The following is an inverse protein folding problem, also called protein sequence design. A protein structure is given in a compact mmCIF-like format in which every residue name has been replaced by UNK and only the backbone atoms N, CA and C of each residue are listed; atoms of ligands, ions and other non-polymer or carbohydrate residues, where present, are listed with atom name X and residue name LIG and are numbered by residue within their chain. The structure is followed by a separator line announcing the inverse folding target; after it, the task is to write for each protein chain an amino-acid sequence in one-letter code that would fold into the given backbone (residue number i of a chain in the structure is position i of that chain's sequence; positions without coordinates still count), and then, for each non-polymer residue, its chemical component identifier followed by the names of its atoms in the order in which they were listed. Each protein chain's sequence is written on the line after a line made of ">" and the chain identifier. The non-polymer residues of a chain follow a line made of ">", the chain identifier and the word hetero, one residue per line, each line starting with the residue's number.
data_IF_862935013890
#
_entry.id   IF_862935013890
#
_cell.length_a   1.000
_cell.length_b   1.000
_cell.length_c   1.000
_cell.angle_alpha   90.00
_cell.angle_beta   90.00
_cell.angle_gamma   90.00
#
_symmetry.space_group_name_H-M   'P 1'
#
loop_
_entity.id
_entity.type
_entity.pdbx_description
1 polymer ?
#
# COMPACT_ATOMS: atom_id res chain seq x y z
N UNK A 1 24.05 9.87 38.69
CA UNK A 1 23.19 10.99 39.43
C UNK A 1 21.99 10.78 38.70
N UNK A 2 21.05 9.81 39.23
CA UNK A 2 19.48 10.01 38.91
C UNK A 2 19.01 10.65 39.37
N UNK A 3 18.02 11.64 38.58
CA UNK A 3 17.17 13.12 39.01
C UNK A 3 16.46 12.12 39.74
N UNK A 4 15.94 12.30 40.62
CA UNK A 4 14.53 12.12 41.89
C UNK A 4 13.38 13.12 41.12
N UNK A 5 13.66 12.86 40.14
CA UNK A 5 12.37 14.09 39.36
C UNK A 5 10.83 13.35 40.28
N UNK A 6 10.06 14.25 40.74
CA UNK A 6 8.79 14.17 41.27
C UNK A 6 7.84 13.28 39.96
N UNK A 7 7.06 12.42 40.04
CA UNK A 7 5.79 11.71 39.15
C UNK A 7 5.55 13.15 38.29
N UNK A 8 4.98 14.33 38.90
CA UNK A 8 4.00 15.50 38.65
C UNK A 8 5.52 16.32 37.77
N UNK A 9 6.53 16.60 37.92
CA UNK A 9 7.35 16.69 36.89
C UNK A 9 7.69 16.01 35.97
N UNK A 10 7.33 14.68 35.72
CA UNK A 10 7.32 13.91 34.45
C UNK A 10 6.13 14.16 34.11
N UNK A 11 5.45 14.06 34.72
CA UNK A 11 3.98 14.29 33.59
C UNK A 11 3.98 15.59 33.19
N UNK A 12 4.31 17.17 33.75
CA UNK A 12 4.29 17.92 32.66
C UNK A 12 5.76 18.13 31.64
N UNK A 13 7.08 17.13 31.97
CA UNK A 13 7.54 16.81 30.49
C UNK A 13 7.13 16.41 29.40
N UNK A 14 6.34 15.67 29.61
CA UNK A 14 5.64 14.50 28.63
C UNK A 14 4.58 14.97 28.17
N UNK A 15 3.91 15.85 28.74
CA UNK A 15 2.25 16.22 28.43
C UNK A 15 1.74 17.86 28.80
N UNK A 16 3.22 18.39 28.77
CA UNK A 16 3.10 19.79 29.37
C UNK A 16 1.93 20.46 30.22
N UNK A 17 1.71 21.51 30.57
CA UNK A 17 0.73 22.15 31.74
C UNK A 17 -0.47 22.79 31.40
N UNK A 18 -0.57 20.91 30.77
CA UNK A 18 -2.67 20.99 30.57
C UNK A 18 -3.61 22.66 31.91
N UNK A 19 -4.03 23.36 31.65
CA UNK A 19 -4.73 24.12 32.45
C UNK A 19 -5.83 23.25 32.85
N UNK A 20 -6.28 23.00 33.78
CA UNK A 20 -7.89 22.43 34.56
C UNK A 20 -8.69 23.58 33.86
N UNK A 21 -9.48 23.39 32.42
CA UNK A 21 -10.09 24.39 32.17
C UNK A 21 -10.13 24.51 30.62
N UNK A 22 -8.77 24.06 29.88
CA UNK A 22 -9.28 24.11 28.41
C UNK A 22 -8.91 22.73 27.69
N UNK A 23 -10.39 22.91 27.75
CA UNK A 23 -11.57 21.38 26.45
C UNK A 23 -10.62 22.00 25.46
N UNK A 24 -9.71 21.09 24.63
CA UNK A 24 -9.51 21.13 23.66
C UNK A 24 -10.60 21.09 22.71
N UNK A 25 -10.83 22.45 22.23
CA UNK A 25 -12.63 22.58 21.09
C UNK A 25 -12.56 21.29 20.14
N UNK A 26 -13.62 20.90 20.45
CA UNK A 26 -13.77 19.63 20.14
C UNK A 26 -14.04 19.95 18.41
N UNK A 27 -13.39 19.19 17.59
CA UNK A 27 -13.09 19.73 15.94
C UNK A 27 -15.05 19.38 15.46
N UNK A 28 -15.43 20.85 15.55
CA UNK A 28 -16.67 20.64 14.63
C UNK A 28 -16.46 19.54 13.84
N UNK A 29 -17.45 18.86 13.81
CA UNK A 29 -17.70 17.59 12.96
C UNK A 29 -18.25 18.72 11.70
N UNK A 30 -17.71 18.79 10.80
CA UNK A 30 -18.06 19.33 9.25
C UNK A 30 -19.03 18.56 9.15
N UNK A 31 -20.42 19.61 8.20
CA UNK A 31 -21.59 18.91 7.46
C UNK A 31 -21.11 17.95 6.91
N UNK A 32 -21.75 16.48 7.70
CA UNK A 32 -21.94 15.22 6.86
C UNK A 32 -22.62 15.64 5.49
N UNK A 33 -22.03 15.45 4.36
CA UNK A 33 -22.77 15.62 3.47
C UNK A 33 -23.27 14.24 3.13
N UNK A 34 -24.72 14.68 3.26
CA UNK A 34 -26.04 13.39 3.25
C UNK A 34 -25.69 13.25 1.47
N UNK A 35 -24.87 12.05 1.45
CA UNK A 35 -25.03 11.16 0.16
C UNK A 35 -26.98 10.96 -0.08
N UNK A 36 -27.65 12.05 -0.42
CA UNK A 36 -28.84 12.14 -1.34
C UNK A 36 -28.42 10.69 -2.70
N UNK A 37 -29.06 9.46 -2.34
CA UNK A 37 -28.82 8.91 -3.19
C UNK A 37 -30.42 8.93 -4.55
N UNK A 38 -30.25 9.79 -4.55
CA UNK A 38 -30.99 10.38 -6.08
C UNK A 38 -31.05 9.31 -6.88
N UNK A 39 -31.69 8.50 -7.26
CA UNK A 39 -32.12 7.17 -7.95
C UNK A 39 -31.91 8.03 -9.60
N UNK A 40 -31.03 7.58 -9.30
CA UNK A 40 -30.79 7.81 -11.61
C UNK A 40 -31.20 6.64 -11.64
N UNK A 41 -32.15 7.32 -12.85
CA UNK A 41 -33.11 6.58 -13.85
C UNK A 41 -32.14 6.77 -14.83
N UNK A 42 -31.54 5.83 -15.26
CA UNK A 42 -30.53 5.91 -16.04
C UNK A 42 -31.04 4.38 -17.50
N UNK A 43 -31.75 5.39 -18.74
CA UNK A 43 -31.57 4.69 -19.59
C UNK A 43 -30.08 4.36 -20.32
N UNK A 44 -30.39 3.28 -20.89
CA UNK A 44 -28.66 3.12 -21.44
C UNK A 44 -28.22 3.83 -22.61
N UNK A 45 -27.04 4.07 -23.11
CA UNK A 45 -26.17 4.44 -23.89
C UNK A 45 -25.03 4.94 -24.31
N UNK A 46 -23.89 4.14 -24.98
CA UNK A 46 -22.57 4.42 -25.28
C UNK A 46 -21.95 3.78 -24.30
N UNK A 47 -21.13 2.93 -24.67
CA UNK A 47 -20.21 2.16 -24.34
C UNK A 47 -19.24 2.73 -24.09
N UNK A 48 -18.40 3.48 -23.19
CA UNK A 48 -17.18 4.26 -22.87
C UNK A 48 -15.78 3.47 -23.37
N UNK A 49 -15.34 4.04 -24.45
CA UNK A 49 -14.01 3.40 -25.01
C UNK A 49 -12.98 3.12 -24.28
N UNK A 50 -12.12 2.42 -24.40
CA UNK A 50 -11.40 1.59 -23.70
C UNK A 50 -10.19 2.42 -23.16
N UNK A 51 -10.02 2.03 -21.23
CA UNK A 51 -8.98 3.13 -21.07
C UNK A 51 -7.96 2.53 -21.94
N UNK A 52 -7.26 3.46 -21.83
CA UNK A 52 -5.45 2.87 -22.18
C UNK A 52 -5.24 2.21 -21.63
N UNK A 53 -4.38 1.51 -21.99
CA UNK A 53 -4.10 0.80 -21.26
C UNK A 53 -2.82 0.71 -20.08
N UNK A 54 -3.37 0.34 -18.53
CA UNK A 54 -2.21 0.23 -17.65
C UNK A 54 -1.09 -0.46 -18.49
N UNK A 55 0.18 0.60 -18.59
CA UNK A 55 1.04 -0.01 -19.10
C UNK A 55 2.12 -0.38 -17.75
N UNK A 56 2.50 -1.89 -17.71
CA UNK A 56 3.56 -2.57 -17.00
C UNK A 56 4.76 -1.57 -16.10
N UNK A 57 4.25 -0.89 -15.28
CA UNK A 57 5.51 -0.12 -14.48
C UNK A 57 6.76 -0.62 -13.77
N UNK A 58 6.25 -1.74 -13.61
CA UNK A 58 7.41 -2.48 -13.02
C UNK A 58 7.38 -4.38 -12.95
N UNK A 59 8.86 -4.45 -13.47
CA UNK A 59 8.96 -5.71 -13.61
C UNK A 59 9.50 -6.24 -12.67
N UNK A 60 8.93 -7.87 -11.99
CA UNK A 60 9.64 -7.91 -10.92
C UNK A 60 10.44 -9.47 -11.85
N UNK A 61 11.50 -9.66 -11.18
CA UNK A 61 12.24 -11.18 -11.84
C UNK A 61 12.69 -11.64 -10.26
N UNK A 62 12.05 -13.35 -10.82
CA UNK A 62 12.20 -14.01 -9.50
C UNK A 62 12.93 -15.39 -10.06
N UNK A 63 13.55 -15.90 -9.14
CA UNK A 63 14.00 -17.11 -9.29
C UNK A 63 13.18 -18.33 -8.53
N UNK A 64 13.05 -19.03 -9.09
CA UNK A 64 12.13 -20.46 -8.94
C UNK A 64 12.40 -22.07 -9.06
N UNK A 65 12.10 -22.77 -8.16
CA UNK A 65 12.20 -24.27 -8.37
C UNK A 65 11.12 -25.40 -7.48
N UNK A 66 11.42 -26.38 -7.43
CA UNK A 66 10.74 -27.19 -6.95
C UNK A 66 11.75 -28.37 -6.23
N UNK A 67 13.17 -28.19 -6.49
CA UNK A 67 13.92 -29.12 -6.15
C UNK A 67 15.18 -28.03 -5.36
N UNK A 68 15.07 -28.68 -3.86
CA UNK A 68 15.81 -27.66 -3.07
C UNK A 68 17.29 -28.09 -3.60
N UNK A 69 18.13 -27.17 -3.66
CA UNK A 69 19.21 -26.91 -4.55
C UNK A 69 19.79 -27.39 -5.62
N UNK A 70 18.33 -27.61 -6.65
CA UNK A 70 18.33 -28.12 -7.85
C UNK A 70 18.36 -27.22 -8.90
N UNK A 71 17.93 -27.18 -9.57
CA UNK A 71 17.30 -26.31 -10.74
C UNK A 71 16.68 -24.98 -10.44
N UNK A 72 17.03 -24.02 -10.81
CA UNK A 72 16.87 -22.69 -10.46
C UNK A 72 16.39 -21.97 -11.62
N UNK A 73 14.65 -21.17 -11.71
CA UNK A 73 14.95 -20.73 -13.31
C UNK A 73 14.28 -19.30 -13.06
N UNK A 74 14.92 -18.82 -13.85
CA UNK A 74 14.29 -17.26 -13.79
C UNK A 74 12.95 -16.76 -14.68
N UNK A 75 12.23 -16.50 -13.53
CA UNK A 75 10.80 -16.11 -14.24
C UNK A 75 10.62 -14.60 -13.71
N UNK A 76 10.29 -13.32 -15.09
CA UNK A 76 9.43 -12.83 -15.37
C UNK A 76 8.00 -11.98 -14.57
N UNK A 77 7.50 -11.05 -14.23
CA UNK A 77 6.28 -11.18 -13.95
C UNK A 77 6.61 -9.61 -14.12
N UNK A 78 5.58 -9.05 -15.05
CA UNK A 78 5.46 -7.52 -14.70
C UNK A 78 4.14 -7.06 -14.43
N UNK A 79 4.03 -5.96 -13.80
CA UNK A 79 3.37 -5.73 -12.67
C UNK A 79 2.18 -4.01 -12.93
N UNK A 80 1.19 -4.07 -13.31
CA UNK A 80 0.42 -3.04 -13.46
C UNK A 80 0.09 -1.92 -12.13
N UNK A 81 1.32 -1.90 -11.71
CA UNK A 81 0.79 -1.22 -10.36
C UNK A 81 2.41 -0.06 -10.01
N UNK A 82 2.09 0.95 -9.55
CA UNK A 82 3.18 1.98 -8.81
C UNK A 82 3.85 1.28 -7.52
N UNK A 83 3.35 0.57 -7.12
CA UNK A 83 4.12 0.49 -5.57
C UNK A 83 5.05 -1.11 -5.81
N UNK A 84 6.24 -0.80 -5.45
CA UNK A 84 6.90 -2.02 -5.73
C UNK A 84 6.75 -3.16 -4.51
N UNK A 85 6.30 -2.80 -3.32
CA UNK A 85 6.05 -3.90 -2.25
C UNK A 85 4.65 -5.08 -2.74
N UNK A 86 4.06 -3.72 -3.68
CA UNK A 86 2.47 -4.74 -4.19
C UNK A 86 3.03 -5.83 -5.18
N UNK A 87 4.13 -5.26 -6.11
CA UNK A 87 4.15 -5.77 -7.43
C UNK A 87 5.35 -7.29 -6.64
N UNK A 88 5.93 -7.09 -5.97
CA UNK A 88 6.48 -8.15 -5.51
C UNK A 88 5.68 -9.30 -5.07
N UNK A 89 4.87 -8.66 -3.64
CA UNK A 89 4.21 -9.90 -2.96
C UNK A 89 2.95 -10.63 -4.29
N UNK A 90 2.22 -9.93 -5.37
CA UNK A 90 1.56 -10.52 -5.89
C UNK A 90 2.75 -11.11 -6.91
N UNK A 91 3.67 -11.24 -7.29
CA UNK A 91 4.68 -11.46 -7.90
C UNK A 91 5.25 -13.28 -7.23
N UNK A 92 5.64 -12.67 -6.32
CA UNK A 92 5.58 -13.80 -5.51
C UNK A 92 4.35 -15.35 -4.61
N UNK A 93 3.07 -14.66 -4.61
CA UNK A 93 1.95 -15.11 -4.53
C UNK A 93 1.74 -15.86 -6.16
N UNK A 94 1.74 -15.57 -7.46
CA UNK A 94 1.64 -16.07 -8.21
C UNK A 94 2.84 -16.96 -8.85
N UNK A 95 3.82 -16.69 -8.33
CA UNK A 95 4.91 -18.23 -8.38
C UNK A 95 4.89 -19.31 -7.49
N UNK A 96 4.25 -19.30 -6.22
CA UNK A 96 4.03 -20.20 -5.20
C UNK A 96 2.78 -20.94 -5.95
N UNK A 97 2.02 -20.49 -6.58
CA UNK A 97 1.12 -21.31 -7.14
C UNK A 97 2.23 -22.75 -7.89
N UNK A 98 2.83 -22.62 -8.16
CA UNK A 98 3.66 -23.61 -9.51
C UNK A 98 4.70 -24.26 -8.59
N UNK A 99 5.58 -23.07 -8.02
CA UNK A 99 7.07 -23.29 -7.69
C UNK A 99 7.12 -23.47 -6.04
N UNK A 100 7.59 -24.33 -5.64
CA UNK A 100 7.57 -24.81 -3.84
C UNK A 100 8.97 -23.47 -3.68
N UNK A 101 9.91 -23.07 -4.41
CA UNK A 101 10.85 -22.29 -4.23
C UNK A 101 10.81 -20.91 -4.62
N UNK A 102 10.71 -19.93 -4.01
CA UNK A 102 10.62 -18.82 -4.91
C UNK A 102 11.68 -17.66 -4.27
N UNK A 103 12.27 -17.41 -4.64
CA UNK A 103 13.63 -15.97 -4.34
C UNK A 103 13.43 -14.62 -5.47
N UNK A 104 12.85 -13.63 -4.26
CA UNK A 104 12.96 -12.53 -5.70
C UNK A 104 14.41 -11.85 -5.96
N UNK A 105 14.74 -12.04 -7.12
CA UNK A 105 15.90 -11.37 -7.77
C UNK A 105 16.10 -9.78 -7.87
N UNK A 106 14.97 -9.15 -8.45
CA UNK A 106 14.65 -7.89 -8.56
C UNK A 106 13.43 -7.58 -8.93
N UNK A 107 13.45 -6.23 -8.41
CA UNK A 107 11.95 -5.57 -8.60
C UNK A 107 12.80 -3.91 -9.27
N UNK A 108 12.51 -3.73 -10.41
CA UNK A 108 13.00 -2.62 -11.40
C UNK A 108 11.39 -1.92 -12.07
N UNK A 109 11.63 -0.76 -12.48
CA UNK A 109 10.28 0.14 -13.20
C UNK A 109 11.12 -0.33 -14.63
N UNK A 110 9.82 0.05 -15.56
CA UNK A 110 10.47 -0.71 -16.58
C UNK A 110 9.74 0.75 -17.46
N UNK A 111 10.87 1.58 -18.20
CA UNK A 111 10.79 2.65 -19.07
C UNK A 111 10.50 2.48 -20.31
N UNK A 112 9.02 2.90 -20.68
CA UNK A 112 8.50 3.22 -21.78
C UNK A 112 9.61 3.24 -23.04
N UNK A 113 10.07 2.99 -23.89
CA UNK A 113 11.08 3.48 -24.94
C UNK A 113 9.60 4.37 -25.58
N UNK A 114 9.45 5.35 -26.33
CA UNK A 114 8.54 6.13 -27.10
C UNK A 114 8.65 6.17 -28.31
#
# INVERSE_FOLDING_TARGET
>A
MKADLTEEEMRRALFGTAKPGEVPASPVPEPVTEVVFTKAIAAPIATKKAAKAFTPRIRVTLRVGNEYEGEMHELIQDADTLSSLLAEQDAVKAARQKYKYVEVVSVKPIKKMG
#
